data_IF_632984369460
#
_entry.id   IF_632984369460
#
_cell.length_a   1.000
_cell.length_b   1.000
_cell.length_c   1.000
_cell.angle_alpha   90.00
_cell.angle_beta   90.00
_cell.angle_gamma   90.00
#
_symmetry.space_group_name_H-M   'P 1'
#
loop_
_entity.id
_entity.type
_entity.pdbx_description
1 polymer ?
#
# COMPACT_ATOMS: atom_id res chain seq x y z
N UNK A 1 -18.68 -5.00 -23.44
CA UNK A 1 -18.18 -5.12 -22.33
C UNK A 1 -17.48 -6.13 -22.55
N UNK A 2 -15.70 -5.93 -22.15
CA UNK A 2 -14.65 -6.85 -22.34
C UNK A 2 -14.27 -7.65 -21.84
N UNK A 3 -13.95 -9.08 -21.97
CA UNK A 3 -14.03 -10.15 -20.87
C UNK A 3 -12.24 -10.02 -20.15
N UNK A 4 -11.29 -8.82 -20.56
CA UNK A 4 -10.43 -8.88 -20.41
C UNK A 4 -9.44 -8.90 -18.85
N UNK A 5 -10.65 -8.38 -18.09
CA UNK A 5 -10.43 -7.75 -16.78
C UNK A 5 -10.99 -8.72 -15.67
N UNK A 6 -11.32 -10.36 -15.93
CA UNK A 6 -10.81 -11.04 -14.31
C UNK A 6 -9.86 -12.28 -14.83
N UNK A 7 -8.89 -11.72 -15.80
CA UNK A 7 -7.66 -13.15 -15.88
C UNK A 7 -6.54 -12.43 -15.39
N UNK A 8 -6.04 -11.48 -14.86
CA UNK A 8 -4.99 -10.99 -14.28
C UNK A 8 -5.31 -11.13 -12.42
N UNK A 9 -6.42 -11.07 -12.25
CA UNK A 9 -6.37 -11.66 -10.84
C UNK A 9 -6.10 -13.18 -10.64
N UNK A 10 -6.31 -14.14 -11.40
CA UNK A 10 -5.75 -15.28 -11.19
C UNK A 10 -4.82 -16.33 -11.34
N UNK A 11 -3.51 -14.98 -12.53
CA UNK A 11 -2.22 -15.12 -12.95
C UNK A 11 -1.62 -14.89 -12.07
N UNK A 12 -1.81 -13.51 -11.08
CA UNK A 12 -1.29 -13.25 -10.05
C UNK A 12 -1.18 -14.23 -8.32
N UNK A 13 -2.52 -14.90 -7.80
CA UNK A 13 -3.03 -16.47 -7.34
C UNK A 13 -1.63 -16.98 -7.54
N UNK A 14 -1.33 -17.29 -8.77
CA UNK A 14 -0.63 -18.38 -9.65
C UNK A 14 1.16 -18.58 -9.35
N UNK A 15 0.92 -17.25 -9.29
CA UNK A 15 2.33 -16.50 -9.43
C UNK A 15 3.02 -16.77 -7.62
N UNK A 16 2.04 -15.88 -6.92
CA UNK A 16 2.41 -16.15 -5.33
C UNK A 16 2.48 -17.59 -5.03
N UNK A 17 1.44 -18.63 -5.89
CA UNK A 17 1.70 -19.85 -5.00
C UNK A 17 2.62 -20.37 -5.60
N UNK A 18 3.23 -20.15 -6.74
CA UNK A 18 4.28 -20.62 -6.88
C UNK A 18 5.52 -20.26 -6.25
N UNK A 19 5.76 -18.73 -6.08
CA UNK A 19 6.72 -18.50 -5.27
C UNK A 19 7.02 -18.94 -3.99
N UNK A 20 5.81 -19.05 -3.44
CA UNK A 20 5.95 -19.57 -1.58
C UNK A 20 6.44 -21.09 -1.92
N UNK A 21 5.92 -21.88 -3.24
CA UNK A 21 6.38 -23.39 -3.56
C UNK A 21 8.07 -22.99 -3.06
N UNK A 22 8.66 -22.41 -4.41
CA UNK A 22 9.68 -22.06 -4.14
C UNK A 22 10.57 -22.12 -3.21
N UNK A 23 10.46 -20.71 -2.36
CA UNK A 23 11.16 -20.40 -1.15
C UNK A 23 11.03 -21.34 0.06
N UNK A 24 9.44 -22.55 -0.20
CA UNK A 24 9.29 -23.70 0.79
C UNK A 24 10.31 -24.70 0.04
N UNK A 25 10.65 -24.75 -1.21
CA UNK A 25 11.97 -25.70 -1.20
C UNK A 25 13.10 -25.70 -1.29
N UNK A 26 13.72 -24.33 -1.02
CA UNK A 26 14.70 -23.62 -1.17
C UNK A 26 15.15 -23.90 0.52
N UNK A 27 14.21 -23.48 1.29
CA UNK A 27 14.53 -23.53 3.26
C UNK A 27 14.68 -25.22 3.44
N UNK A 28 13.69 -26.10 2.60
CA UNK A 28 13.63 -27.67 2.44
C UNK A 28 15.27 -28.22 2.00
N UNK A 29 15.93 -27.55 1.16
CA UNK A 29 17.40 -27.86 0.82
C UNK A 29 18.31 -27.17 1.31
N UNK A 30 18.03 -26.75 3.09
CA UNK A 30 18.86 -26.25 3.99
C UNK A 30 19.60 -24.98 3.45
N UNK A 31 18.95 -24.36 2.37
CA UNK A 31 19.20 -22.68 2.21
C UNK A 31 18.60 -21.83 3.41
N UNK A 32 18.87 -20.79 3.89
CA UNK A 32 18.30 -19.96 4.82
C UNK A 32 18.28 -18.48 3.74
N UNK A 33 17.25 -18.39 2.89
CA UNK A 33 16.73 -17.24 2.02
C UNK A 33 16.93 -15.75 3.03
N UNK A 34 17.76 -15.16 2.57
CA UNK A 34 17.29 -13.71 2.94
C UNK A 34 16.91 -12.65 2.05
N UNK A 35 15.34 -12.76 2.00
CA UNK A 35 14.65 -12.43 0.24
C UNK A 35 14.22 -11.17 0.50
N UNK A 36 13.81 -10.47 -0.29
CA UNK A 36 13.56 -8.73 -0.06
C UNK A 36 12.36 -9.00 -1.43
N UNK A 37 11.12 -8.48 -1.21
CA UNK A 37 9.99 -8.19 -2.09
C UNK A 37 9.54 -6.91 -1.70
N UNK A 38 9.81 -5.97 -2.35
CA UNK A 38 9.09 -4.18 -2.25
C UNK A 38 8.28 -4.42 -3.74
N UNK A 39 6.80 -3.75 -3.54
CA UNK A 39 6.00 -3.55 -3.48
C UNK A 39 5.56 -2.43 -4.44
N UNK A 40 5.33 -1.82 -5.24
CA UNK A 40 4.61 -0.80 -4.90
C UNK A 40 2.90 -0.26 -5.49
N UNK A 41 2.60 0.07 -4.39
CA UNK A 41 1.12 0.81 -3.65
C UNK A 41 1.30 2.04 -4.99
N UNK A 42 0.70 3.01 -3.85
CA UNK A 42 0.32 4.42 -4.05
C UNK A 42 -0.67 5.36 -3.18
N UNK A 43 -0.56 6.63 -3.03
CA UNK A 43 -1.67 7.43 -2.09
C UNK A 43 -2.95 7.09 -3.16
N UNK A 44 -3.00 6.48 -4.08
CA UNK A 44 -4.49 6.07 -4.68
C UNK A 44 -4.88 5.15 -3.94
N UNK A 45 -4.35 4.13 -3.59
CA UNK A 45 -4.57 2.54 -3.06
C UNK A 45 -4.98 3.07 -2.02
N UNK A 46 -4.10 4.05 -0.89
CA UNK A 46 -4.45 4.38 0.50
C UNK A 46 -5.63 5.12 0.35
N UNK A 47 -5.90 6.29 -0.25
CA UNK A 47 -6.87 6.69 0.62
C UNK A 47 -8.12 7.23 -0.81
N UNK A 48 -7.66 6.63 -1.66
CA UNK A 48 -8.72 6.63 -3.06
C UNK A 48 -8.09 7.73 -3.89
N UNK A 49 -8.80 7.96 -5.42
CA UNK A 49 -8.31 9.39 -6.45
C UNK A 49 -9.19 9.33 -7.11
N UNK A 50 -9.77 10.67 -7.18
CA UNK A 50 -10.70 10.92 -7.64
C UNK A 50 -10.56 10.92 -9.46
N UNK A 51 -11.67 9.74 -9.94
CA UNK A 51 -11.09 9.63 -12.12
C UNK A 51 -10.54 8.21 -11.83
N UNK A 52 -9.89 7.93 -10.85
CA UNK A 52 -8.28 6.94 -10.97
C UNK A 52 -9.28 5.69 -9.82
N UNK A 53 -10.76 5.44 -10.15
CA UNK A 53 -11.09 3.64 -9.18
C UNK A 53 -10.54 2.35 -9.56
N UNK A 54 -10.51 2.40 -11.26
CA UNK A 54 -9.38 1.15 -11.44
C UNK A 54 -8.00 1.19 -10.75
N UNK A 55 -7.30 2.42 -10.81
CA UNK A 55 -6.02 1.87 -10.16
C UNK A 55 -6.01 2.52 -8.73
N UNK A 56 -6.68 2.85 -8.23
CA UNK A 56 -6.98 3.33 -6.57
C UNK A 56 -7.52 1.31 -6.16
N UNK A 57 -7.82 1.01 -6.55
CA UNK A 57 -8.48 -0.44 -5.99
C UNK A 57 -7.29 -1.33 -6.29
N UNK A 58 -6.69 -1.15 -7.34
CA UNK A 58 -6.03 -2.53 -7.95
C UNK A 58 -4.55 -1.85 -6.99
N UNK A 59 -4.01 -0.55 -6.76
CA UNK A 59 -2.93 -0.22 -5.36
C UNK A 59 -3.49 -0.70 -4.24
N UNK A 60 -4.43 -0.84 -4.09
CA UNK A 60 -5.38 -1.34 -2.28
C UNK A 60 -5.01 -2.47 -2.33
N UNK A 61 -5.10 -3.43 -3.38
CA UNK A 61 -5.13 -4.75 -3.56
C UNK A 61 -3.38 -5.30 -3.31
N UNK A 62 -2.59 -4.51 -3.95
CA UNK A 62 -1.08 -4.33 -3.45
C UNK A 62 -1.11 -4.47 -1.87
N UNK A 63 -1.49 -3.35 -1.34
CA UNK A 63 -1.08 -3.50 0.45
C UNK A 63 -2.07 -4.81 0.73
N UNK A 64 -3.07 -5.10 0.43
CA UNK A 64 -3.15 -6.53 0.95
C UNK A 64 -2.37 -7.93 0.70
N UNK A 65 -2.30 -7.59 -0.58
CA UNK A 65 -1.40 -9.22 -1.24
C UNK A 65 0.17 -8.74 -0.52
N UNK A 66 1.11 -7.44 -0.36
CA UNK A 66 1.97 -7.15 0.54
C UNK A 66 1.97 -7.87 1.98
N UNK A 67 0.46 -7.45 2.64
CA UNK A 67 0.33 -8.11 4.19
C UNK A 67 0.30 -9.56 4.94
N UNK A 68 -0.32 -10.21 3.44
CA UNK A 68 -0.51 -11.56 3.43
C UNK A 68 1.18 -12.70 3.16
N UNK A 69 1.26 -11.56 2.36
CA UNK A 69 2.50 -12.10 1.46
C UNK A 69 3.76 -12.32 2.47
N UNK A 70 3.81 -11.27 3.33
CA UNK A 70 4.78 -10.96 4.62
C UNK A 70 4.48 -12.17 5.52
N UNK A 71 3.15 -11.99 5.95
CA UNK A 71 2.82 -13.43 6.65
C UNK A 71 3.18 -14.79 6.50
N UNK A 72 3.05 -15.06 5.30
CA UNK A 72 3.12 -16.26 4.45
C UNK A 72 4.51 -16.98 4.60
N UNK A 73 5.45 -15.82 4.04
CA UNK A 73 6.30 -16.23 3.52
C UNK A 73 7.56 -16.03 4.59
N UNK A 74 7.07 -15.25 5.44
CA UNK A 74 8.40 -14.84 6.77
C UNK A 74 9.11 -16.19 7.04
N UNK A 75 8.36 -17.06 7.79
CA UNK A 75 8.78 -18.39 7.95
C UNK A 75 10.01 -19.07 6.47
N UNK A 76 10.10 -18.49 5.44
CA UNK A 76 11.03 -19.23 4.92
C UNK A 76 12.46 -17.66 4.17
N UNK A 77 12.21 -17.00 5.22
CA UNK A 77 13.27 -15.66 5.34
C UNK A 77 13.13 -15.08 4.49
N UNK A 78 11.44 -14.32 4.05
CA UNK A 78 11.28 -13.62 2.85
C UNK A 78 10.55 -12.30 3.54
N UNK A 79 11.24 -11.18 3.15
CA UNK A 79 10.51 -9.89 3.83
C UNK A 79 9.78 -9.22 3.03
N UNK A 80 8.07 -9.38 2.57
CA UNK A 80 7.36 -8.45 1.98
C UNK A 80 7.05 -6.80 2.60
N UNK A 81 7.40 -5.96 1.39
CA UNK A 81 7.02 -4.57 2.19
C UNK A 81 6.51 -3.83 0.49
N UNK A 82 5.91 -2.55 0.88
CA UNK A 82 5.50 -1.94 0.21
C UNK A 82 5.91 -0.59 0.34
N UNK A 83 5.37 0.52 -0.71
CA UNK A 83 6.09 1.77 -1.40
C UNK A 83 4.84 2.28 -2.04
N UNK A 84 4.36 3.60 -1.51
CA UNK A 84 3.53 4.49 -1.84
C UNK A 84 4.33 5.78 -2.29
N UNK A 85 4.88 5.82 -3.92
CA UNK A 85 5.34 6.84 -3.85
C UNK A 85 4.69 7.79 -4.40
N UNK A 86 4.83 9.44 -4.08
CA UNK A 86 4.92 10.06 -4.95
C UNK A 86 5.60 10.84 -5.28
N UNK A 87 6.01 10.86 -6.50
CA UNK A 87 7.21 11.22 -7.20
C UNK A 87 6.58 11.81 -8.72
N UNK A 88 6.98 12.69 -9.51
CA UNK A 88 6.91 12.91 -10.84
C UNK A 88 7.46 12.08 -11.70
N UNK A 89 6.32 11.46 -12.63
CA UNK A 89 6.44 10.11 -13.47
C UNK A 89 5.72 11.13 -15.16
N UNK A 90 5.50 10.16 -15.96
CA UNK A 90 4.64 10.43 -17.27
C UNK A 90 3.72 10.35 -16.92
N UNK A 91 2.61 9.64 -15.56
CA UNK A 91 1.67 9.04 -15.44
C UNK A 91 1.08 10.47 -14.24
N UNK A 92 2.22 11.32 -13.56
CA UNK A 92 1.95 12.02 -12.70
C UNK A 92 1.58 13.36 -13.33
N UNK A 93 2.94 13.85 -14.24
CA UNK A 93 2.91 14.81 -15.37
C UNK A 93 2.16 15.71 -15.87
N UNK A 94 1.28 14.37 -16.43
CA UNK A 94 -0.20 14.39 -17.29
C UNK A 94 -1.31 15.01 -16.22
N UNK A 95 -1.50 14.44 -15.38
CA UNK A 95 -2.48 14.49 -14.33
C UNK A 95 -2.03 15.51 -12.96
N UNK A 96 -1.18 16.25 -13.13
CA UNK A 96 -0.83 17.10 -12.01
C UNK A 96 0.66 17.66 -12.61
N UNK A 97 0.55 18.59 -13.42
CA UNK A 97 1.40 19.29 -13.80
C UNK A 97 2.26 20.39 -13.32
N UNK A 98 1.38 21.10 -12.34
CA UNK A 98 2.21 22.13 -12.00
C UNK A 98 2.55 22.21 -10.86
N UNK A 99 1.62 21.23 -9.91
CA UNK A 99 2.53 20.02 -8.96
C UNK A 99 3.80 19.35 -9.09
N UNK A 100 4.02 18.72 -9.99
CA UNK A 100 5.27 17.94 -10.78
C UNK A 100 6.20 18.73 -11.30
N UNK A 101 6.07 20.07 -11.12
CA UNK A 101 7.55 20.89 -12.15
C UNK A 101 8.65 21.04 -11.09
N UNK A 102 9.45 21.38 -11.91
CA UNK A 102 11.07 21.09 -11.50
C UNK A 102 11.45 22.15 -10.82
N UNK A 103 12.06 23.03 -9.74
CA UNK A 103 12.67 23.74 -9.19
C UNK A 103 13.65 24.50 -10.59
N UNK A 104 13.23 26.03 -10.76
CA UNK A 104 13.54 26.60 -11.80
C UNK A 104 15.10 27.37 -11.85
N UNK A 105 15.28 26.83 -10.08
CA UNK A 105 16.65 27.71 -9.81
C UNK A 105 17.38 26.50 -9.35
N UNK A 106 17.48 25.32 -9.68
CA UNK A 106 18.05 24.63 -9.30
C UNK A 106 18.04 23.73 -8.24
N UNK A 107 17.05 24.18 -7.09
CA UNK A 107 17.17 23.80 -5.69
C UNK A 107 16.83 21.71 -5.39
N UNK A 108 16.23 21.57 -4.54
CA UNK A 108 16.32 20.13 -4.07
C UNK A 108 14.66 20.03 -5.03
N UNK A 109 14.65 18.89 -5.85
CA UNK A 109 13.37 18.74 -6.65
C UNK A 109 13.13 17.69 -5.61
N UNK A 110 12.19 18.08 -5.03
CA UNK A 110 11.26 16.82 -4.23
C UNK A 110 10.47 16.21 -4.52
N UNK A 111 10.05 16.51 -5.98
CA UNK A 111 8.99 15.61 -7.16
C UNK A 111 10.66 14.40 -7.97
N UNK A 112 11.44 14.66 -8.19
CA UNK A 112 12.51 13.73 -9.01
C UNK A 112 11.98 12.61 -8.30
N UNK A 113 11.98 11.67 -8.86
CA UNK A 113 11.74 9.74 -8.96
C UNK A 113 12.75 9.07 -7.95
N UNK A 114 14.28 9.68 -8.48
CA UNK A 114 15.51 9.49 -7.40
C UNK A 114 14.81 9.14 -6.26
N UNK A 115 14.43 10.52 -5.29
CA UNK A 115 14.08 10.33 -4.10
C UNK A 115 13.49 9.27 -3.20
N UNK A 116 12.81 8.26 -4.35
CA UNK A 116 12.32 7.66 -3.55
C UNK A 116 13.31 6.39 -3.42
N UNK A 117 14.18 6.36 -4.47
CA UNK A 117 15.38 4.94 -4.54
C UNK A 117 16.01 4.72 -3.64
N UNK A 118 16.15 5.58 -2.71
CA UNK A 118 17.18 4.90 -1.06
C UNK A 118 16.48 3.87 0.07
N UNK A 119 14.97 4.67 -0.60
CA UNK A 119 14.45 3.49 0.46
C UNK A 119 14.17 2.08 0.37
N UNK A 120 14.00 2.08 -0.77
CA UNK A 120 14.02 0.96 -1.91
C UNK A 120 15.06 0.12 -1.74
N UNK A 121 16.19 0.77 -2.17
CA UNK A 121 17.51 -0.14 -1.89
C UNK A 121 17.85 -0.33 -0.43
N UNK A 122 17.28 0.56 0.74
CA UNK A 122 17.61 0.26 1.88
C UNK A 122 16.41 -0.82 2.13
N UNK A 123 15.43 -1.46 1.88
CA UNK A 123 14.32 -2.15 2.06
C UNK A 123 14.83 -3.42 1.25
N UNK A 124 15.50 -3.27 0.33
CA UNK A 124 16.37 -4.52 -0.48
C UNK A 124 17.54 -4.93 0.40
N UNK A 125 18.43 -4.48 1.33
CA UNK A 125 19.49 -4.64 2.17
C UNK A 125 19.55 -5.67 3.28
N UNK A 126 20.53 -6.15 3.67
CA UNK A 126 20.54 -7.27 4.98
C UNK A 126 20.26 -6.14 5.88
N UNK A 127 20.62 -4.75 5.90
CA UNK A 127 20.17 -3.42 7.02
C UNK A 127 18.91 -3.29 7.50
N UNK A 128 17.96 -4.05 6.20
CA UNK A 128 16.28 -4.01 6.77
C UNK A 128 15.87 -5.21 7.31
N UNK A 129 16.72 -6.31 8.12
CA UNK A 129 16.15 -7.69 8.97
C UNK A 129 15.45 -7.09 9.88
N UNK A 130 14.07 -7.35 10.21
CA UNK A 130 13.01 -7.36 10.72
C UNK A 130 11.49 -6.83 10.43
N UNK A 131 12.25 -5.70 9.24
CA UNK A 131 10.97 -5.38 8.44
C UNK A 131 10.18 -6.03 7.52
N UNK A 132 8.94 -6.21 7.49
CA UNK A 132 8.09 -6.75 6.56
C UNK A 132 6.70 -6.60 7.17
N UNK A 133 5.91 -6.50 6.22
CA UNK A 133 4.45 -6.17 6.03
C UNK A 133 4.04 -4.39 6.93
N UNK A 134 5.09 -4.20 6.23
CA UNK A 134 5.32 -2.49 6.25
C UNK A 134 4.71 -1.82 5.02
N UNK A 135 3.81 -0.66 5.48
CA UNK A 135 3.74 0.29 3.67
C UNK A 135 4.29 1.52 3.72
N UNK A 136 4.99 2.01 3.22
CA UNK A 136 5.94 3.45 3.39
C UNK A 136 5.18 4.64 2.21
N UNK A 137 4.67 5.65 2.61
CA UNK A 137 4.64 6.53 1.72
C UNK A 137 6.12 7.05 1.72
N UNK A 138 6.80 7.72 0.37
CA UNK A 138 7.79 8.18 0.25
C UNK A 138 8.02 9.39 -1.21
N UNK A 139 8.36 10.32 -0.65
CA UNK A 139 8.08 11.76 -1.18
C UNK A 139 9.00 12.57 -0.77
N UNK A 140 9.92 13.06 -2.05
CA UNK A 140 10.96 13.46 -1.42
C UNK A 140 11.93 13.48 -0.53
N UNK A 141 12.03 14.55 0.39
CA UNK A 141 12.75 14.26 1.61
C UNK A 141 12.05 13.42 3.10
N UNK A 142 10.61 13.32 2.49
CA UNK A 142 9.75 12.68 3.39
C UNK A 142 9.97 10.97 3.04
N UNK A 143 9.65 9.78 4.08
CA UNK A 143 9.60 8.74 4.62
C UNK A 143 8.12 8.88 5.98
N UNK A 144 7.25 8.15 5.11
CA UNK A 144 5.77 8.26 6.02
C UNK A 144 5.91 6.55 6.17
N UNK A 145 5.60 5.76 7.24
CA UNK A 145 5.25 4.46 7.82
C UNK A 145 3.31 4.78 8.03
N UNK A 146 2.53 3.93 6.91
CA UNK A 146 1.32 4.00 6.50
C UNK A 146 1.21 2.76 7.82
N UNK A 147 -0.02 3.15 8.63
CA UNK A 147 -0.36 2.62 9.94
C UNK A 147 -1.31 1.10 9.66
N UNK A 148 -2.24 1.16 8.73
CA UNK A 148 -3.44 0.51 8.01
C UNK A 148 -4.69 0.62 8.94
N UNK A 149 -5.36 -0.17 8.74
CA UNK A 149 -6.99 0.03 9.12
C UNK A 149 -6.42 -0.83 10.71
N UNK A 150 -7.26 0.21 11.97
CA UNK A 150 -7.16 -0.67 12.88
C UNK A 150 -8.63 -0.29 13.63
N UNK A 151 -9.14 -1.15 14.35
CA UNK A 151 -9.97 -0.66 15.15
C UNK A 151 -10.09 1.00 15.56
N UNK A 152 -11.45 1.15 15.72
CA UNK A 152 -11.91 3.10 16.25
C UNK A 152 -12.78 2.74 17.27
N UNK A 153 -13.47 3.94 17.82
CA UNK A 153 -15.03 3.63 18.63
C UNK A 153 -15.40 2.69 18.27
N UNK A 154 -16.07 1.85 19.56
CA UNK A 154 -16.96 0.89 19.27
C UNK A 154 -17.90 0.35 20.05
N UNK A 155 -19.17 0.40 20.14
CA UNK A 155 -20.12 -0.26 20.67
C UNK A 155 -20.56 -1.62 20.95
N UNK A 156 -21.09 -2.19 21.67
CA UNK A 156 -21.53 -3.79 21.97
C UNK A 156 -22.84 -3.64 22.97
N UNK A 157 -23.73 -4.05 21.87
CA UNK A 157 -25.10 -4.20 22.51
C UNK A 157 -25.63 -5.55 23.41
N UNK A 158 -24.44 -6.42 23.09
CA UNK A 158 -24.49 -7.88 23.96
C UNK A 158 -25.86 -8.46 23.26
N UNK A 159 -26.34 -7.55 22.31
CA UNK A 159 -28.01 -8.28 21.26
C UNK A 159 -28.15 -7.91 20.22
N UNK A 160 -28.97 -8.57 19.43
CA UNK A 160 -29.46 -7.55 17.87
C UNK A 160 -29.36 -6.14 17.97
N UNK A 161 -29.15 -5.28 16.92
CA UNK A 161 -29.65 -4.02 17.21
C UNK A 161 -30.61 -4.09 16.42
N UNK A 162 -31.74 -3.04 16.53
CA UNK A 162 -33.00 -2.35 15.58
C UNK A 162 -32.03 -1.87 14.36
N UNK A 163 -32.75 -1.35 12.98
CA UNK A 163 -31.88 -0.42 12.36
C UNK A 163 -32.13 1.23 12.95
N UNK A 164 -32.77 1.70 13.87
CA UNK A 164 -32.98 2.65 14.31
C UNK A 164 -31.99 3.04 15.35
N UNK A 165 -31.49 2.16 16.37
CA UNK A 165 -30.31 2.12 17.13
C UNK A 165 -29.37 2.01 16.70
N UNK A 166 -28.97 1.33 15.80
CA UNK A 166 -27.60 1.55 14.63
C UNK A 166 -27.38 2.27 14.42
N UNK A 167 -27.90 3.00 13.78
CA UNK A 167 -28.44 4.68 13.20
C UNK A 167 -27.97 5.71 14.26
N UNK A 168 -28.32 5.42 15.09
CA UNK A 168 -28.06 6.39 15.88
C UNK A 168 -26.87 6.18 16.82
N UNK A 169 -26.50 4.69 17.34
CA UNK A 169 -25.05 4.15 17.49
C UNK A 169 -24.09 4.56 16.92
N UNK A 170 -24.50 4.21 15.06
CA UNK A 170 -23.28 4.57 13.81
C UNK A 170 -22.88 5.98 14.49
N UNK A 171 -23.59 7.13 14.10
CA UNK A 171 -23.87 8.58 14.33
C UNK A 171 -22.88 9.01 15.82
N UNK A 172 -23.03 8.15 16.89
CA UNK A 172 -22.87 8.38 17.95
C UNK A 172 -21.09 8.64 17.79
N UNK A 173 -20.25 7.03 17.48
CA UNK A 173 -19.44 6.38 17.34
C UNK A 173 -18.56 7.29 16.51
N UNK A 174 -19.25 7.68 15.06
CA UNK A 174 -18.74 8.53 13.96
C UNK A 174 -18.30 10.00 14.51
N UNK A 175 -19.35 10.63 15.28
CA UNK A 175 -18.81 11.89 16.17
C UNK A 175 -16.96 11.78 17.08
N UNK A 176 -16.99 10.36 17.57
CA UNK A 176 -15.82 10.26 18.39
C UNK A 176 -15.05 10.06 17.45
N UNK A 177 -14.72 9.23 16.51
CA UNK A 177 -13.81 8.63 15.10
C UNK A 177 -13.02 9.64 14.74
N UNK A 178 -11.60 9.79 14.11
CA UNK A 178 -10.90 10.29 13.42
C UNK A 178 -11.63 10.69 12.21
N UNK A 179 -11.16 11.97 11.04
CA UNK A 179 -11.68 11.70 9.99
C UNK A 179 -11.06 10.79 8.97
N UNK A 180 -11.11 10.19 7.91
CA UNK A 180 -10.97 9.63 7.22
C UNK A 180 -9.80 10.85 6.33
N UNK A 181 -8.75 10.06 5.89
CA UNK A 181 -7.52 10.98 4.96
C UNK A 181 -8.49 11.45 3.91
N UNK A 182 -8.67 12.54 2.98
CA UNK A 182 -9.11 13.27 2.10
C UNK A 182 -8.36 12.17 1.07
N UNK A 183 -9.61 11.78 -0.08
CA UNK A 183 -9.36 11.16 -1.09
C UNK A 183 -8.67 12.52 -2.22
N UNK A 184 -7.77 11.93 -2.85
CA UNK A 184 -6.61 13.04 -3.47
C UNK A 184 -7.69 13.39 -4.94
N UNK A 185 -7.85 14.68 -5.15
CA UNK A 185 -8.39 15.79 -5.76
C UNK A 185 -10.19 15.83 -5.95
N UNK A 186 -10.41 15.62 -4.65
CA UNK A 186 -12.02 15.38 -4.20
C UNK A 186 -11.97 16.86 -3.74
N UNK A 187 -12.94 17.95 -4.18
CA UNK A 187 -13.33 19.14 -3.76
C UNK A 187 -13.97 19.36 -2.36
N UNK A 188 -13.85 20.10 -1.58
CA UNK A 188 -14.44 19.78 -0.09
C UNK A 188 -15.49 21.24 -0.55
#
# INVERSE_FOLDING_TARGET
>A
MDKKSAGDGAQQITRRAAAAAHWRAETRSGRAPEARVINTSSGAGLSGSVGQGNYSAAKAGIIGLTLVAAAELGRYGVQVNAIAPAARTRMTEAAFADTMAAPADGGFDAMAPQNVSPLVVWLGSASSAGVTGRVFEAEGGRITVMEGWRPGPTADKGARWSPAEAGETALKLLAEAGPPQPVYGAQH
#
